data_IF_065356214490
#
_entry.id   IF_065356214490
#
_cell.length_a   1.000
_cell.length_b   1.000
_cell.length_c   1.000
_cell.angle_alpha   90.00
_cell.angle_beta   90.00
_cell.angle_gamma   90.00
#
_symmetry.space_group_name_H-M   'P 1'
#
loop_
_entity.id
_entity.type
_entity.pdbx_description
1 polymer ?
#
# COMPACT_ATOMS: atom_id res chain seq x y z
N UNK A 1 -5.93 2.41 1.25
CA UNK A 1 -4.81 3.25 1.04
C UNK A 1 -4.24 3.72 2.60
N UNK A 2 -3.24 3.82 2.77
CA UNK A 2 -2.76 4.53 3.96
C UNK A 2 -3.16 6.32 4.00
N UNK A 3 -3.35 7.15 4.34
CA UNK A 3 -2.55 8.81 4.36
C UNK A 3 -1.28 8.63 4.69
N UNK A 4 -0.74 9.27 3.15
CA UNK A 4 1.03 9.72 3.70
C UNK A 4 1.20 10.69 4.39
N UNK A 5 2.07 11.37 4.44
CA UNK A 5 2.88 12.46 5.61
C UNK A 5 1.86 13.96 4.92
N UNK A 6 2.52 13.49 3.41
CA UNK A 6 2.32 14.36 2.73
C UNK A 6 0.13 15.04 2.56
N UNK A 7 -0.50 13.83 3.02
CA UNK A 7 -1.78 14.22 3.24
C UNK A 7 -2.46 15.01 4.43
N UNK A 8 -1.15 14.15 5.65
CA UNK A 8 -1.55 15.41 6.66
C UNK A 8 -0.96 16.74 6.62
N UNK A 9 0.13 17.12 6.16
CA UNK A 9 0.71 18.70 5.40
C UNK A 9 -0.56 19.48 4.49
N UNK A 10 -1.25 18.37 3.79
CA UNK A 10 -2.32 19.05 3.07
C UNK A 10 -3.32 19.47 3.90
N UNK A 11 -3.67 18.98 4.90
CA UNK A 11 -4.64 19.56 5.87
C UNK A 11 -4.66 20.22 6.24
N UNK A 12 -3.30 19.92 7.17
CA UNK A 12 -2.89 21.54 8.13
C UNK A 12 -2.66 22.92 7.11
N UNK A 13 -2.43 22.52 6.10
CA UNK A 13 -2.13 23.77 4.86
C UNK A 13 -3.42 23.98 4.77
N UNK A 14 -4.49 23.38 4.39
CA UNK A 14 -6.14 24.05 4.24
C UNK A 14 -6.45 24.74 5.54
N UNK A 15 -6.74 23.81 6.56
CA UNK A 15 -6.28 25.05 8.09
C UNK A 15 -5.88 26.15 8.11
N UNK A 16 -4.68 26.13 7.55
CA UNK A 16 -3.46 27.63 7.72
C UNK A 16 -3.85 27.90 6.35
N UNK A 17 -4.92 28.08 5.74
CA UNK A 17 -4.90 28.96 4.81
C UNK A 17 -5.46 30.14 4.53
N UNK A 18 -4.47 30.94 4.84
CA UNK A 18 -4.28 32.65 4.63
C UNK A 18 -4.12 33.45 3.36
N UNK A 19 -5.44 34.58 3.34
CA UNK A 19 -5.12 35.16 2.22
C UNK A 19 -3.94 36.21 2.47
N UNK A 20 -2.62 36.42 1.44
CA UNK A 20 -1.72 37.66 1.67
C UNK A 20 -2.44 38.83 1.67
N UNK A 21 -3.25 39.05 0.53
CA UNK A 21 -4.24 40.71 -0.01
C UNK A 21 -5.42 39.74 -0.03
N UNK A 22 -6.46 40.77 -0.37
CA UNK A 22 -7.80 41.15 -0.81
C UNK A 22 -7.72 41.68 -2.20
N UNK A 23 -7.67 41.66 -3.13
CA UNK A 23 -7.85 42.59 -4.37
C UNK A 23 -9.03 42.45 -4.64
N UNK A 24 -9.27 43.58 -5.87
CA UNK A 24 -10.52 43.87 -6.54
C UNK A 24 -10.19 43.28 -8.00
N UNK A 25 -10.80 42.54 -8.51
CA UNK A 25 -10.55 42.47 -9.63
C UNK A 25 -11.12 43.68 -10.95
N UNK A 26 -10.08 43.48 -11.52
CA UNK A 26 -9.73 44.98 -12.91
C UNK A 26 -10.28 44.50 -14.08
N UNK A 27 -11.16 44.82 -14.95
CA UNK A 27 -11.99 44.61 -16.12
C UNK A 27 -10.30 44.37 -17.11
N UNK A 28 -10.45 43.25 -17.85
CA UNK A 28 -9.78 42.86 -18.74
C UNK A 28 -7.88 42.52 -18.07
N UNK A 29 -7.92 42.23 -16.99
CA UNK A 29 -6.53 41.65 -16.56
C UNK A 29 -7.09 39.98 -16.53
N UNK A 30 -6.06 39.27 -17.05
CA UNK A 30 -6.29 37.84 -17.08
C UNK A 30 -5.51 37.19 -15.47
N UNK A 31 -6.09 36.17 -14.71
CA UNK A 31 -5.65 35.96 -13.34
C UNK A 31 -5.92 34.11 -13.44
N UNK A 32 -5.52 34.11 -14.73
CA UNK A 32 -5.32 32.72 -14.84
C UNK A 32 -6.30 31.71 -14.40
N UNK A 33 -7.57 31.91 -14.46
CA UNK A 33 -8.76 30.69 -13.78
C UNK A 33 -9.00 30.52 -15.42
N UNK A 34 -9.33 29.20 -15.63
CA UNK A 34 -9.63 28.64 -16.28
C UNK A 34 -10.18 26.75 -15.92
N UNK A 35 -11.03 26.28 -17.09
CA UNK A 35 -11.53 25.17 -16.76
C UNK A 35 -10.74 23.93 -16.08
N UNK A 36 -9.38 24.47 -16.83
CA UNK A 36 -8.26 23.20 -15.91
C UNK A 36 -7.88 23.78 -14.54
N UNK A 37 -7.84 25.22 -13.96
CA UNK A 37 -7.65 25.52 -12.86
C UNK A 37 -7.55 24.47 -11.65
N UNK A 38 -7.11 24.50 -10.85
CA UNK A 38 -6.99 23.62 -9.51
C UNK A 38 -8.08 24.40 -8.49
N UNK A 39 -9.07 23.19 -8.45
CA UNK A 39 -10.11 23.73 -7.64
C UNK A 39 -10.01 22.83 -6.43
N UNK A 40 -10.03 23.22 -5.33
CA UNK A 40 -9.85 22.71 -3.89
C UNK A 40 -11.35 22.54 -3.31
N UNK A 41 -12.47 21.36 -3.38
CA UNK A 41 -13.68 21.20 -2.68
C UNK A 41 -13.36 20.72 -1.00
N UNK A 42 -14.06 21.92 0.15
CA UNK A 42 -13.76 20.49 1.53
C UNK A 42 -14.76 21.27 2.28
N UNK A 43 -15.80 19.96 2.56
CA UNK A 43 -17.07 19.81 3.15
C UNK A 43 -16.46 19.31 5.10
N UNK A 44 -16.66 20.65 6.06
CA UNK A 44 -16.33 20.17 7.32
C UNK A 44 -17.57 20.70 7.59
N UNK A 45 -18.09 20.04 8.91
CA UNK A 45 -19.23 20.36 9.94
C UNK A 45 -20.46 20.38 9.20
N UNK A 46 -20.59 20.22 8.02
CA UNK A 46 -22.05 20.27 6.93
C UNK A 46 -21.69 21.70 6.32
N UNK A 47 -20.76 22.60 6.09
CA UNK A 47 -20.40 23.23 5.27
C UNK A 47 -19.40 23.11 4.14
N UNK A 48 -19.91 23.39 2.80
CA UNK A 48 -19.33 23.13 1.66
C UNK A 48 -18.40 24.59 1.39
N UNK A 49 -16.75 24.32 1.06
CA UNK A 49 -15.87 25.35 0.54
C UNK A 49 -15.74 25.21 -0.40
N UNK A 50 -15.49 25.71 -1.62
CA UNK A 50 -14.99 26.09 -2.74
C UNK A 50 -13.57 26.72 -3.23
N UNK A 51 -12.27 26.30 -3.16
CA UNK A 51 -11.18 27.75 -3.30
C UNK A 51 -11.07 26.92 -5.39
N UNK A 52 -10.63 27.99 -5.94
CA UNK A 52 -10.19 28.11 -7.42
C UNK A 52 -8.78 28.94 -7.62
N UNK A 53 -7.68 27.90 -7.65
CA UNK A 53 -6.17 28.34 -7.72
C UNK A 53 -5.81 29.02 -9.27
N UNK A 54 -5.80 30.55 -9.22
CA UNK A 54 -5.43 31.09 -10.76
C UNK A 54 -3.77 30.98 -11.34
N UNK A 55 -3.62 32.03 -11.82
CA UNK A 55 -1.99 32.05 -12.54
C UNK A 55 -1.30 32.60 -10.79
N UNK A 56 0.31 32.53 -11.42
CA UNK A 56 1.31 33.06 -10.46
C UNK A 56 1.07 34.36 -10.64
N UNK A 57 0.85 35.26 -9.91
CA UNK A 57 1.34 37.14 -9.66
C UNK A 57 2.40 36.63 -10.06
N UNK A 58 3.59 37.61 -11.33
CA UNK A 58 5.27 37.51 -12.04
C UNK A 58 5.46 38.56 -11.35
N UNK A 59 4.58 39.35 -10.31
CA UNK A 59 5.65 40.27 -9.53
C UNK A 59 6.21 39.85 -7.98
N UNK A 60 4.99 38.70 -7.15
CA UNK A 60 5.20 38.26 -5.99
C UNK A 60 5.68 37.34 -5.91
N UNK A 61 5.00 36.08 -6.78
CA UNK A 61 5.34 35.04 -6.60
C UNK A 61 4.30 34.51 -6.11
N UNK A 62 3.14 34.98 -5.44
CA UNK A 62 1.82 34.55 -4.90
C UNK A 62 0.81 34.18 -6.21
N UNK A 63 0.04 32.80 -5.63
CA UNK A 63 -1.17 32.56 -6.60
C UNK A 63 -2.39 32.89 -6.53
N UNK A 64 -3.07 33.57 -7.54
CA UNK A 64 -4.51 34.37 -7.09
C UNK A 64 -5.51 33.02 -6.72
N UNK A 65 -6.06 33.36 -6.11
CA UNK A 65 -7.36 32.26 -5.68
C UNK A 65 -8.57 33.33 -5.22
N UNK A 66 -9.37 32.50 -6.05
CA UNK A 66 -11.29 32.81 -5.62
C UNK A 66 -11.74 31.61 -4.53
N UNK A 67 -12.46 32.03 -4.05
CA UNK A 67 -13.46 31.28 -2.87
C UNK A 67 -14.64 31.02 -3.99
N UNK A 68 -15.48 30.06 -3.95
CA UNK A 68 -16.88 29.87 -4.69
C UNK A 68 -18.03 31.09 -3.57
N UNK A 69 -19.07 31.55 -4.51
CA UNK A 69 -19.67 32.97 -3.91
C UNK A 69 -19.32 33.86 -2.60
N UNK A 70 -17.86 34.37 -3.24
CA UNK A 70 -16.75 35.24 -2.56
C UNK A 70 -17.00 35.80 -3.87
N UNK A 71 -16.74 37.49 -3.94
CA UNK A 71 -16.95 38.31 -4.78
C UNK A 71 -15.28 38.59 -5.18
N UNK A 72 -14.79 38.50 -3.79
CA UNK A 72 -13.31 39.01 -3.99
C UNK A 72 -12.20 37.87 -4.51
N UNK A 73 -11.45 38.86 -5.30
CA UNK A 73 -10.10 38.20 -5.61
C UNK A 73 -8.93 38.00 -4.23
N UNK A 74 -8.15 37.24 -4.02
CA UNK A 74 -7.23 36.82 -3.33
C UNK A 74 -6.17 36.75 -4.03
N UNK A 75 -4.85 36.61 -2.92
CA UNK A 75 -3.58 36.21 -3.15
C UNK A 75 -3.17 35.23 -1.84
N UNK A 76 -3.03 34.01 -2.16
CA UNK A 76 -2.01 33.34 -1.36
C UNK A 76 -0.52 33.01 -1.68
N UNK A 77 0.25 32.12 -0.96
CA UNK A 77 2.05 32.28 -0.78
C UNK A 77 1.70 30.65 -2.12
N UNK A 78 2.91 30.41 -3.04
CA UNK A 78 2.73 29.62 -4.18
C UNK A 78 3.03 28.40 -3.12
N UNK A 79 3.55 28.12 -2.16
CA UNK A 79 3.80 26.43 -1.24
C UNK A 79 2.36 26.11 -0.63
N UNK A 80 1.27 27.33 -0.36
CA UNK A 80 0.21 27.10 -0.25
C UNK A 80 -0.88 26.11 -1.27
N UNK A 81 -0.92 26.94 -2.31
CA UNK A 81 -1.26 25.74 -3.45
C UNK A 81 -0.88 24.77 -3.66
N UNK A 82 0.74 24.32 -4.09
CA UNK A 82 1.46 23.24 -4.25
C UNK A 82 1.15 22.54 -3.60
N UNK A 83 0.59 22.22 -2.39
CA UNK A 83 0.60 21.48 -1.56
C UNK A 83 -1.16 20.78 -2.08
N UNK A 84 -2.00 21.20 -2.70
CA UNK A 84 -3.06 20.79 -2.97
C UNK A 84 -3.15 20.07 -4.55
N UNK A 85 -1.53 19.82 -5.53
CA UNK A 85 -1.75 19.87 -6.31
C UNK A 85 -0.82 18.31 -6.21
N UNK A 86 -1.06 17.35 -5.42
CA UNK A 86 -0.36 16.07 -5.48
C UNK A 86 -1.24 14.79 -5.92
N UNK A 87 -0.95 14.16 -6.53
CA UNK A 87 -1.25 12.98 -7.10
C UNK A 87 -1.96 12.65 -6.15
N UNK A 88 -3.32 11.04 -6.32
CA UNK A 88 -3.29 10.29 -5.13
C UNK A 88 -2.32 9.44 -5.03
N UNK A 89 -1.62 9.09 -5.75
CA UNK A 89 -0.22 8.34 -5.15
C UNK A 89 0.78 9.22 -4.27
N UNK A 90 0.71 10.59 -4.21
CA UNK A 90 1.10 11.00 -2.87
C UNK A 90 0.78 11.57 -2.03
N UNK A 91 -0.42 11.74 -2.10
CA UNK A 91 -1.45 11.82 -0.94
C UNK A 91 -1.74 10.55 0.44
N UNK A 92 -1.67 9.48 -0.47
CA UNK A 92 -1.53 8.18 0.03
C UNK A 92 -0.70 7.21 -0.57
N UNK A 93 0.14 6.48 0.71
CA UNK A 93 1.64 6.03 0.53
C UNK A 93 0.86 4.34 0.29
N UNK A 94 1.78 3.49 -0.34
CA UNK A 94 1.76 2.27 -0.10
C UNK A 94 1.83 1.53 0.86
N UNK A 95 0.50 0.77 1.00
CA UNK A 95 0.45 -0.34 1.94
C UNK A 95 0.50 -1.76 1.99
N UNK A 96 0.39 -2.67 2.64
CA UNK A 96 -0.38 -3.74 2.47
C UNK A 96 -2.01 -4.08 3.10
N UNK A 97 -2.10 -4.68 2.23
CA UNK A 97 -4.06 -4.88 2.37
C UNK A 97 -4.24 -5.96 3.22
N UNK A 98 -3.19 -6.53 2.95
CA UNK A 98 -3.27 -7.95 4.44
C UNK A 98 -2.87 -7.71 5.91
N UNK A 99 -2.40 -6.89 5.68
CA UNK A 99 -1.42 -6.39 7.10
C UNK A 99 -0.77 -7.12 7.62
N UNK A 100 0.08 -8.10 6.87
CA UNK A 100 0.86 -9.52 7.09
C UNK A 100 2.37 -8.55 7.59
N UNK A 101 3.02 -9.46 8.47
CA UNK A 101 4.05 -9.08 8.87
C UNK A 101 5.00 -10.15 8.27
N UNK A 102 5.74 -10.77 7.46
CA UNK A 102 6.67 -11.45 6.77
C UNK A 102 6.90 -12.63 8.23
N UNK A 103 7.54 -12.17 9.52
CA UNK A 103 7.85 -12.61 10.70
C UNK A 103 6.57 -13.17 11.33
N UNK A 104 5.34 -12.49 11.01
CA UNK A 104 4.20 -13.15 11.82
C UNK A 104 3.77 -14.02 11.29
N UNK A 105 4.32 -14.78 9.92
CA UNK A 105 3.53 -15.73 9.54
C UNK A 105 3.88 -17.29 9.42
N UNK A 106 2.60 -17.86 10.16
CA UNK A 106 2.66 -19.18 10.84
C UNK A 106 2.94 -20.45 9.93
N UNK A 107 1.81 -20.32 9.01
CA UNK A 107 1.10 -21.33 7.65
C UNK A 107 0.87 -20.80 6.62
N UNK A 108 0.83 -21.25 5.14
CA UNK A 108 0.83 -20.35 3.79
C UNK A 108 0.01 -21.75 3.58
N UNK A 109 -1.11 -22.45 2.90
CA UNK A 109 -1.72 -23.02 2.26
C UNK A 109 -1.89 -22.24 1.13
N UNK A 110 -1.22 -22.71 -0.20
CA UNK A 110 -1.49 -22.48 -1.32
C UNK A 110 -2.99 -23.57 -2.09
N UNK A 111 -3.47 -22.67 -2.98
CA UNK A 111 -4.26 -23.21 -4.37
C UNK A 111 -4.17 -22.56 -5.31
N UNK A 112 -2.88 -23.34 -6.29
CA UNK A 112 -2.61 -23.32 -6.90
C UNK A 112 -3.46 -24.13 -8.57
N UNK A 113 -4.06 -24.06 -8.87
CA UNK A 113 -4.40 -25.77 -10.33
C UNK A 113 -5.28 -26.28 -8.81
N UNK A 114 -5.38 -27.75 -9.08
CA UNK A 114 -6.41 -28.76 -8.56
C UNK A 114 -5.78 -29.03 -7.23
N UNK A 115 -4.52 -29.10 -6.98
CA UNK A 115 -3.62 -29.55 -6.15
C UNK A 115 -3.38 -28.73 -4.58
N UNK A 116 -3.95 -28.39 -3.46
CA UNK A 116 -3.08 -27.45 -2.52
C UNK A 116 -1.65 -28.12 -1.67
N UNK A 117 -0.97 -27.18 -1.18
CA UNK A 117 -0.08 -27.92 -0.31
C UNK A 117 -0.02 -26.13 0.42
N UNK A 118 0.53 -26.73 1.53
CA UNK A 118 0.82 -26.13 3.16
C UNK A 118 2.28 -26.20 3.21
N UNK A 119 2.63 -24.72 3.70
CA UNK A 119 4.10 -24.74 3.90
C UNK A 119 4.08 -24.03 5.63
N UNK A 120 4.14 -24.65 6.31
CA UNK A 120 4.22 -24.15 7.97
C UNK A 120 5.83 -24.17 8.30
N UNK A 121 5.68 -23.68 9.68
CA UNK A 121 6.73 -22.77 9.89
C UNK A 121 6.96 -23.43 11.22
N UNK A 122 8.10 -23.90 11.74
CA UNK A 122 8.34 -24.93 12.68
C UNK A 122 9.60 -23.97 13.86
N UNK A 123 9.75 -24.14 14.75
CA UNK A 123 10.92 -23.61 15.30
C UNK A 123 12.09 -24.87 16.07
N UNK A 124 12.72 -25.24 15.00
CA UNK A 124 13.76 -25.96 15.35
C UNK A 124 14.94 -25.12 16.54
N UNK A 125 15.36 -25.88 16.94
CA UNK A 125 16.57 -25.61 18.29
C UNK A 125 17.66 -25.71 17.19
N UNK A 126 18.65 -24.28 17.18
CA UNK A 126 19.56 -24.20 16.56
C UNK A 126 21.01 -24.87 16.86
N UNK A 127 21.36 -25.70 15.84
CA UNK A 127 22.78 -26.26 16.14
C UNK A 127 23.74 -25.71 16.49
N UNK A 128 24.42 -25.84 17.94
CA UNK A 128 24.81 -25.05 18.57
C UNK A 128 26.49 -25.46 17.81
N UNK A 129 27.17 -24.73 16.82
CA UNK A 129 28.55 -25.67 16.91
C UNK A 129 29.35 -24.94 17.84
N UNK A 130 28.97 -26.17 19.11
CA UNK A 130 29.91 -26.38 20.19
C UNK A 130 31.24 -26.00 19.90
N UNK A 131 32.25 -25.26 19.58
CA UNK A 131 33.81 -24.92 19.58
C UNK A 131 34.05 -25.04 21.10
N UNK A 132 34.70 -25.81 21.81
CA UNK A 132 34.52 -26.18 23.57
C UNK A 132 35.86 -25.42 23.32
N UNK A 133 35.46 -24.03 24.10
CA UNK A 133 36.64 -23.44 25.16
C UNK A 133 35.94 -22.17 25.77
N UNK A 134 34.44 -22.35 26.53
CA UNK A 134 34.13 -21.27 27.42
C UNK A 134 32.91 -22.08 28.48
N UNK A 135 32.86 -22.09 29.39
CA UNK A 135 32.56 -22.33 30.50
C UNK A 135 31.75 -20.83 30.72
N UNK A 136 30.62 -20.98 30.15
CA UNK A 136 29.68 -20.05 30.73
C UNK A 136 28.25 -20.36 30.54
N UNK A 137 27.83 -20.87 32.04
CA UNK A 137 26.02 -21.04 31.92
C UNK A 137 25.35 -20.24 31.75
N UNK A 138 24.86 -20.53 30.51
CA UNK A 138 23.65 -19.73 30.67
C UNK A 138 22.58 -20.35 29.28
N UNK A 139 21.87 -21.75 30.00
CA UNK A 139 21.15 -22.80 29.40
C UNK A 139 20.30 -21.68 28.02
N UNK A 140 20.47 -20.61 27.60
CA UNK A 140 20.20 -20.35 26.03
C UNK A 140 20.11 -20.81 24.99
N UNK A 141 18.87 -22.16 24.62
CA UNK A 141 18.70 -22.71 23.56
C UNK A 141 18.13 -21.68 22.32
N UNK A 142 19.32 -21.27 21.51
CA UNK A 142 18.82 -20.66 20.32
C UNK A 142 17.86 -21.60 19.12
N UNK A 143 16.21 -20.59 18.98
CA UNK A 143 15.49 -21.47 18.06
C UNK A 143 15.62 -20.80 16.95
N UNK A 144 15.60 -21.23 15.66
CA UNK A 144 15.81 -20.70 14.54
C UNK A 144 14.40 -21.22 13.60
N UNK A 145 13.48 -20.50 12.95
CA UNK A 145 12.57 -20.86 12.07
C UNK A 145 12.68 -20.99 10.66
N UNK A 146 12.63 -22.75 10.81
CA UNK A 146 12.53 -23.70 9.27
C UNK A 146 10.96 -23.62 8.91
N UNK A 147 11.22 -23.72 7.18
CA UNK A 147 9.71 -24.04 7.00
C UNK A 147 9.81 -25.02 6.90
N UNK A 148 8.65 -26.03 6.52
CA UNK A 148 8.26 -27.03 6.08
C UNK A 148 7.19 -27.33 5.41
N UNK A 149 6.98 -28.40 4.34
CA UNK A 149 6.12 -28.83 3.61
C UNK A 149 4.56 -29.94 4.61
N UNK A 150 3.78 -29.30 5.03
CA UNK A 150 2.84 -30.24 5.55
C UNK A 150 2.80 -31.82 5.13
N UNK A 151 2.68 -31.88 4.17
CA UNK A 151 2.59 -33.63 3.59
C UNK A 151 3.95 -34.32 3.52
N UNK A 152 5.51 -33.33 3.26
CA UNK A 152 6.48 -34.03 3.30
C UNK A 152 7.65 -33.25 4.11
N UNK A 153 7.03 -33.14 5.99
CA UNK A 153 8.06 -32.58 6.44
C UNK A 153 9.36 -32.69 6.91
N UNK A 154 10.03 -33.82 6.19
CA UNK A 154 11.17 -34.01 6.24
C UNK A 154 12.54 -33.76 5.39
N UNK A 155 11.20 -33.28 4.11
CA UNK A 155 11.65 -32.17 2.86
C UNK A 155 12.82 -30.85 3.30
N UNK A 156 13.93 -30.63 2.54
CA UNK A 156 14.59 -29.98 2.60
C UNK A 156 14.21 -28.52 1.62
N UNK A 157 13.61 -27.75 2.31
CA UNK A 157 12.96 -26.43 1.65
C UNK A 157 13.77 -25.53 0.89
N UNK A 158 13.95 -24.95 -0.39
CA UNK A 158 14.82 -23.84 -1.03
C UNK A 158 13.94 -22.85 0.18
N UNK A 159 15.43 -22.27 0.95
CA UNK A 159 14.52 -20.85 1.65
C UNK A 159 14.43 -19.60 1.09
N UNK A 160 15.50 -19.45 -0.52
CA UNK A 160 15.12 -17.97 -1.10
C UNK A 160 14.02 -18.34 -2.15
N UNK A 161 12.68 -19.29 -2.25
CA UNK A 161 11.68 -19.21 -2.71
C UNK A 161 10.82 -19.50 -1.91
N UNK A 162 10.92 -19.64 -0.47
CA UNK A 162 10.07 -19.67 0.90
C UNK A 162 10.10 -18.06 0.84
N UNK A 163 11.18 -17.56 0.92
CA UNK A 163 11.44 -15.96 1.81
C UNK A 163 10.95 -15.25 0.66
N UNK A 164 10.67 -15.21 -0.86
CA UNK A 164 10.48 -14.89 -1.85
C UNK A 164 8.46 -14.70 -1.69
N UNK A 165 7.98 -15.94 -1.48
CA UNK A 165 6.58 -16.29 -1.44
C UNK A 165 6.06 -15.19 0.11
N UNK A 166 7.05 -15.22 1.29
CA UNK A 166 6.51 -14.21 2.16
C UNK A 166 6.78 -13.09 1.71
N UNK A 167 7.76 -12.53 1.24
CA UNK A 167 7.64 -11.43 0.66
C UNK A 167 6.51 -10.55 0.01
N UNK A 168 6.30 -11.62 -1.30
CA UNK A 168 5.12 -11.31 -1.92
C UNK A 168 3.77 -11.21 -1.35
N UNK A 169 3.46 -11.98 -0.40
CA UNK A 169 2.01 -11.92 0.57
C UNK A 169 2.07 -11.02 1.38
N UNK A 170 2.76 -10.40 2.06
CA UNK A 170 3.75 -9.33 2.77
C UNK A 170 3.69 -8.03 1.79
N UNK A 171 3.75 -8.22 0.88
CA UNK A 171 3.70 -7.10 -0.58
C UNK A 171 2.92 -5.44 -0.42
N UNK A 172 3.45 -4.33 -0.97
CA UNK A 172 3.17 -3.51 -1.10
C UNK A 172 2.14 -3.06 -1.90
N UNK A 173 0.82 -2.42 -1.78
CA UNK A 173 0.21 -2.19 -2.91
C UNK A 173 -0.27 -0.18 -2.97
N UNK A 174 -0.23 -0.24 -3.96
CA UNK A 174 0.17 1.63 -4.17
C UNK A 174 -1.77 2.27 -5.18
N UNK A 175 -2.21 1.22 -5.43
CA UNK A 175 -3.78 1.21 -5.77
C UNK A 175 -4.54 0.49 -5.76
N UNK A 176 -6.01 0.84 -5.24
CA UNK A 176 -6.57 -0.10 -4.28
C UNK A 176 -8.30 0.43 -5.24
N UNK A 177 -9.19 -0.21 -5.75
CA UNK A 177 -10.68 0.41 -5.80
C UNK A 177 -11.22 -0.54 -4.83
N UNK A 178 -12.69 0.58 -3.78
CA UNK A 178 -12.84 0.63 -2.87
C UNK A 178 -14.37 -0.28 -3.00
N UNK A 179 -14.31 -0.44 -4.77
CA UNK A 179 -15.86 -1.03 -4.80
C UNK A 179 -15.33 -2.00 -6.20
N UNK A 180 -14.04 -1.91 -5.90
CA UNK A 180 -14.00 -2.85 -7.27
C UNK A 180 -14.33 -4.60 -7.37
N UNK A 181 -14.38 -5.09 -8.02
CA UNK A 181 -15.69 -6.60 -8.20
C UNK A 181 -14.29 -7.32 -9.18
N UNK A 182 -14.21 -8.46 -8.46
CA UNK A 182 -13.42 -9.56 -9.38
C UNK A 182 -14.10 -10.53 -10.18
N UNK A 183 -15.70 -10.27 -10.08
CA UNK A 183 -16.55 -11.60 -10.96
C UNK A 183 -16.09 -10.92 -12.25
N UNK A 184 -16.21 -12.21 -12.74
CA UNK A 184 -15.45 -12.09 -14.52
C UNK A 184 -13.93 -12.26 -14.61
N UNK A 185 -13.49 -12.38 -13.76
CA UNK A 185 -11.83 -11.87 -13.43
C UNK A 185 -11.21 -13.46 -13.27
N UNK A 186 -10.32 -14.39 -14.41
CA UNK A 186 -9.53 -15.50 -14.11
C UNK A 186 -8.97 -15.62 -12.60
N UNK A 187 -9.43 -16.19 -11.71
CA UNK A 187 -8.91 -16.49 -10.40
C UNK A 187 -7.28 -17.15 -10.90
N UNK A 188 -6.38 -17.32 -10.22
CA UNK A 188 -5.24 -17.94 -10.29
C UNK A 188 -4.75 -18.25 -9.43
N UNK A 189 -4.83 -17.90 -7.90
CA UNK A 189 -4.24 -18.62 -6.90
C UNK A 189 -4.86 -17.77 -5.55
N UNK A 190 -5.18 -19.06 -4.80
CA UNK A 190 -6.03 -18.56 -3.66
C UNK A 190 -4.60 -18.71 -2.65
N UNK A 191 -4.32 -17.91 -1.77
CA UNK A 191 -3.02 -17.85 -0.32
C UNK A 191 -3.89 -18.02 0.59
N UNK A 192 -4.21 -18.48 1.52
CA UNK A 192 -4.60 -18.45 2.99
C UNK A 192 -3.35 -18.47 3.88
N UNK A 193 -3.60 -17.71 4.59
CA UNK A 193 -2.60 -17.31 5.50
C UNK A 193 -3.05 -16.77 6.77
N UNK A 194 -2.09 -18.01 7.62
CA UNK A 194 -2.07 -17.87 9.30
C UNK A 194 -0.84 -17.12 10.09
N UNK A 195 -1.52 -16.44 10.51
CA UNK A 195 -0.18 -15.46 11.24
C UNK A 195 -1.18 -15.66 12.84
N UNK A 196 0.03 -14.52 13.70
CA UNK A 196 -0.80 -14.65 15.33
C UNK A 196 -1.59 -13.93 15.15
N UNK A 197 -2.20 -12.94 14.88
CA UNK A 197 -3.32 -12.37 14.52
C UNK A 197 -4.63 -12.86 13.79
N UNK A 198 -4.77 -13.78 13.60
CA UNK A 198 -5.97 -14.71 12.71
C UNK A 198 -5.44 -14.79 11.15
N UNK A 199 -6.58 -15.62 10.43
CA UNK A 199 -6.77 -15.88 9.21
C UNK A 199 -6.50 -15.10 8.36
N UNK A 200 -6.17 -14.80 6.96
CA UNK A 200 -6.61 -14.49 6.06
C UNK A 200 -6.45 -14.92 4.77
N UNK A 201 -7.38 -14.95 3.63
CA UNK A 201 -6.96 -15.37 2.02
C UNK A 201 -6.60 -13.62 1.52
N UNK A 202 -5.95 -14.37 0.47
CA UNK A 202 -5.63 -13.50 -0.08
C UNK A 202 -6.05 -14.37 -1.48
N UNK A 203 -6.56 -13.66 -2.64
CA UNK A 203 -6.91 -14.29 -3.48
C UNK A 203 -6.61 -13.24 -4.84
N UNK A 204 -5.63 -13.97 -5.66
CA UNK A 204 -5.01 -13.63 -6.77
C UNK A 204 -5.94 -13.46 -8.24
N UNK A 205 -5.98 -12.24 -8.87
CA UNK A 205 -6.90 -12.54 -10.45
C UNK A 205 -5.91 -11.83 -11.42
N UNK A 206 -6.26 -12.93 -12.59
CA UNK A 206 -6.17 -11.86 -13.97
C UNK A 206 -7.49 -11.24 -14.82
N UNK A 207 -7.12 -9.98 -14.69
CA UNK A 207 -8.26 -9.19 -15.36
C UNK A 207 -7.70 -8.58 -16.85
N UNK A 208 -8.09 -7.89 -17.55
CA UNK A 208 -8.49 -7.66 -19.05
C UNK A 208 -6.99 -6.53 -18.64
N UNK A 209 -6.68 -6.03 -17.99
CA UNK A 209 -5.30 -4.83 -17.75
C UNK A 209 -4.07 -4.94 -17.09
N UNK A 210 -4.56 -6.32 -16.46
CA UNK A 210 -3.44 -6.59 -15.25
C UNK A 210 -3.45 -7.32 -13.99
N UNK A 211 -2.99 -8.04 -13.20
CA UNK A 211 -3.26 -8.59 -11.94
C UNK A 211 -4.28 -8.05 -10.45
N UNK A 212 -5.05 -8.29 -10.49
CA UNK A 212 -5.65 -7.89 -9.10
C UNK A 212 -5.56 -8.87 -7.64
N UNK A 213 -5.72 -8.23 -6.65
CA UNK A 213 -5.58 -9.24 -5.10
C UNK A 213 -7.07 -8.71 -4.33
N UNK A 214 -7.95 -9.55 -4.15
CA UNK A 214 -8.85 -9.35 -2.69
C UNK A 214 -8.35 -9.93 -1.62
N UNK A 215 -8.77 -9.22 -0.43
CA UNK A 215 -8.13 -9.67 0.91
C UNK A 215 -9.54 -10.27 1.40
N UNK A 216 -9.79 -11.23 2.52
CA UNK A 216 -10.70 -11.98 3.33
C UNK A 216 -11.15 -10.68 3.88
N UNK A 217 -12.83 -10.57 3.77
CA UNK A 217 -13.10 -9.20 4.89
C UNK A 217 -13.07 -8.21 4.64
N UNK A 218 -12.25 -7.52 3.72
CA UNK A 218 -11.97 -6.24 2.52
C UNK A 218 -13.03 -6.45 1.57
N UNK A 219 -13.39 -5.24 0.58
CA UNK A 219 -14.21 -5.28 -0.16
C UNK A 219 -13.57 -4.54 -1.20
N UNK A 220 -12.64 -4.14 -0.96
CA UNK A 220 -11.69 -4.06 -1.96
C UNK A 220 -11.11 -4.39 -2.91
N UNK A 221 -10.63 -4.21 -4.30
CA UNK A 221 -9.67 -4.95 -5.46
C UNK A 221 -8.39 -3.87 -5.44
N UNK A 222 -7.66 -4.52 -5.36
CA UNK A 222 -6.23 -4.11 -5.35
C UNK A 222 -5.15 -4.48 -5.98
N UNK A 223 -4.84 -3.27 -7.37
CA UNK A 223 -3.50 -4.09 -8.33
C UNK A 223 -2.20 -4.39 -7.52
N UNK A 224 -1.95 -5.09 -8.59
CA UNK A 224 -0.52 -6.31 -7.99
C UNK A 224 -0.11 -6.40 -9.04
N UNK A 225 1.22 -6.39 -9.02
CA UNK A 225 2.48 -6.31 -10.29
C UNK A 225 2.33 -7.87 -10.40
N UNK A 226 2.74 -8.15 -11.97
CA UNK A 226 3.06 -9.59 -12.29
C UNK A 226 4.13 -9.96 -11.69
N UNK A 227 5.03 -9.68 -11.01
CA UNK A 227 5.96 -10.44 -10.14
C UNK A 227 5.26 -11.11 -9.00
N UNK A 228 4.94 -10.13 -8.10
CA UNK A 228 4.40 -11.27 -6.81
C UNK A 228 3.53 -12.03 -7.16
N UNK A 229 2.68 -11.72 -8.60
CA UNK A 229 1.47 -12.81 -8.80
C UNK A 229 2.31 -14.17 -9.20
N UNK A 230 3.54 -13.78 -10.36
CA UNK A 230 4.30 -15.11 -10.58
C UNK A 230 4.87 -16.09 -9.37
N UNK A 231 5.39 -15.14 -8.20
CA UNK A 231 6.05 -15.66 -7.22
C UNK A 231 5.11 -16.68 -6.20
N UNK A 232 3.81 -15.91 -5.84
CA UNK A 232 2.55 -16.82 -5.04
C UNK A 232 2.52 -17.96 -6.02
N UNK A 233 2.37 -17.68 -7.45
CA UNK A 233 1.82 -18.79 -8.34
C UNK A 233 2.80 -19.43 -8.41
N UNK A 234 3.67 -19.98 -7.60
CA UNK A 234 5.06 -20.86 -7.70
C UNK A 234 4.52 -22.30 -7.52
N UNK A 235 4.26 -23.16 -8.12
CA UNK A 235 4.22 -24.88 -8.08
C UNK A 235 4.74 -25.56 -6.66
N UNK A 236 4.63 -26.07 -6.20
CA UNK A 236 4.84 -26.86 -4.99
C UNK A 236 6.24 -27.19 -5.13
N UNK A 237 6.91 -27.83 -6.14
CA UNK A 237 8.18 -28.45 -6.43
C UNK A 237 9.27 -27.49 -6.87
N UNK A 238 8.65 -26.63 -6.64
CA UNK A 238 10.17 -25.23 -7.07
C UNK A 238 9.83 -24.87 -5.72
N UNK A 239 9.57 -25.35 -4.57
CA UNK A 239 9.86 -25.26 -3.06
C UNK A 239 10.60 -26.39 -2.15
N UNK A 240 11.15 -27.13 -2.81
CA UNK A 240 11.81 -27.86 -2.70
C UNK A 240 13.51 -28.14 -2.82
N UNK A 241 13.99 -27.61 -1.95
CA UNK A 241 15.75 -28.02 -2.58
C UNK A 241 16.25 -28.70 -3.41
N UNK A 242 17.00 -27.91 -4.02
CA UNK A 242 17.75 -29.04 -5.48
C UNK A 242 18.65 -29.99 -5.09
N UNK A 243 18.56 -31.07 -5.31
CA UNK A 243 19.33 -32.31 -5.03
C UNK A 243 20.62 -32.08 -5.15
#
# INVERSE_FOLDING_TARGET
LKPSTSFFLTLQSLSALNAKRQLTEEPGEDYGFTDESLTVTVTAAGETNTFTFGAENAATGDIYLKKAGDDALYTVAASKAACFALSRAELFGAFNPAGLTRSAIESVTLVCGDEPFTLTAVSEAAESDRSADSESDSDSTAYTTVWRLADAPDAELDETQVSSLLSALSSYVTAQDPHGDASGMKQLVAATVRAADGERTLTYYEGTDGYYLTVSGDTSLYTVDAATVQTVCTAKDRYKAAS
#
